data_IF_378567476777
#
_entry.id   IF_378567476777
#
_cell.length_a   1.000
_cell.length_b   1.000
_cell.length_c   1.000
_cell.angle_alpha   90.00
_cell.angle_beta   90.00
_cell.angle_gamma   90.00
#
_symmetry.space_group_name_H-M   'P 1'
#
loop_
_entity.id
_entity.type
_entity.pdbx_description
1 polymer ?
#
# COMPACT_ATOMS: atom_id res chain seq x y z
N UNK A 1 3.52 -15.14 12.25
CA UNK A 1 2.11 -14.56 12.41
C UNK A 1 1.72 -15.23 14.11
N UNK A 2 1.45 -14.26 14.58
CA UNK A 2 1.13 -13.95 16.09
C UNK A 2 -0.29 -13.77 16.42
N UNK A 3 -1.05 -14.69 16.47
CA UNK A 3 -2.16 -14.43 16.91
C UNK A 3 -2.44 -14.62 18.61
N UNK A 4 -2.56 -13.67 19.47
CA UNK A 4 -2.95 -13.42 20.59
C UNK A 4 -4.33 -13.46 20.72
N UNK A 5 -5.24 -13.99 21.73
CA UNK A 5 -6.70 -13.92 22.01
C UNK A 5 -7.53 -13.26 20.74
N UNK A 6 -7.62 -13.73 19.77
CA UNK A 6 -8.31 -12.79 18.47
C UNK A 6 -7.62 -11.96 17.91
N UNK A 7 -6.55 -11.27 18.36
CA UNK A 7 -5.91 -10.34 17.58
C UNK A 7 -4.87 -10.96 16.85
N UNK A 8 -4.59 -10.27 15.51
CA UNK A 8 -4.00 -10.31 14.25
C UNK A 8 -3.18 -8.65 14.21
N UNK A 9 -2.24 -8.67 14.08
CA UNK A 9 -1.35 -7.22 13.85
C UNK A 9 -0.38 -7.27 12.77
N UNK A 10 -0.01 -6.98 11.77
CA UNK A 10 1.02 -7.36 10.83
C UNK A 10 1.04 -5.55 10.12
N UNK A 11 2.66 -5.56 9.71
CA UNK A 11 3.34 -4.35 9.31
C UNK A 11 4.11 -5.07 8.21
N UNK A 12 3.97 -4.54 7.10
CA UNK A 12 4.79 -4.61 5.81
C UNK A 12 5.71 -3.36 5.40
N UNK A 13 7.12 -3.38 4.63
CA UNK A 13 7.63 -2.35 4.14
C UNK A 13 8.28 -2.82 3.14
N UNK A 14 7.96 -1.75 2.04
CA UNK A 14 8.57 -2.15 0.68
C UNK A 14 9.17 -0.79 0.29
N UNK A 15 10.62 -1.21 -0.08
CA UNK A 15 11.58 -0.05 -0.52
C UNK A 15 12.17 -0.57 -2.07
N UNK A 16 12.38 0.54 -2.97
CA UNK A 16 12.55 0.40 -4.50
C UNK A 16 13.36 1.71 -4.50
N UNK A 17 14.51 1.29 -4.98
CA UNK A 17 15.42 2.23 -5.70
C UNK A 17 15.15 2.68 -6.60
N UNK A 18 15.71 3.89 -7.86
CA UNK A 18 15.19 4.53 -8.86
C UNK A 18 15.15 3.13 -9.81
N UNK A 19 14.77 3.19 -11.13
CA UNK A 19 15.04 2.29 -11.88
C UNK A 19 14.04 2.90 -13.17
N UNK A 20 15.19 2.31 -14.31
CA UNK A 20 14.83 2.66 -15.48
C UNK A 20 13.46 1.80 -15.97
N UNK A 21 12.31 2.94 -16.43
CA UNK A 21 11.33 2.20 -17.20
C UNK A 21 11.25 3.30 -18.87
N UNK A 22 9.94 2.96 -19.60
CA UNK A 22 9.74 3.54 -20.04
C UNK A 22 8.54 4.10 -20.49
N UNK A 23 8.67 5.25 -21.19
CA UNK A 23 7.37 6.09 -21.47
C UNK A 23 6.73 6.96 -23.10
N UNK A 24 5.59 6.87 -22.84
CA UNK A 24 5.32 7.82 -24.27
C UNK A 24 5.74 9.23 -24.38
N UNK A 25 6.74 9.58 -25.57
CA UNK A 25 7.03 11.01 -25.74
C UNK A 25 6.07 11.31 -26.35
N UNK A 26 6.68 12.31 -27.21
CA UNK A 26 5.58 13.56 -28.24
C UNK A 26 5.10 13.17 -29.40
N UNK A 27 6.04 11.98 -30.31
CA UNK A 27 5.54 11.22 -31.33
C UNK A 27 5.11 9.85 -31.34
N UNK A 28 4.66 9.50 -29.79
CA UNK A 28 4.32 8.11 -29.55
C UNK A 28 5.13 7.15 -29.47
N UNK A 29 6.40 7.37 -29.68
CA UNK A 29 7.33 6.73 -29.65
C UNK A 29 7.92 6.17 -28.16
N UNK A 30 8.19 5.03 -27.83
CA UNK A 30 9.14 4.90 -26.23
C UNK A 30 9.95 5.63 -26.22
N UNK A 31 10.40 6.15 -24.87
CA UNK A 31 11.44 6.70 -24.57
C UNK A 31 11.40 6.36 -22.66
N UNK A 32 13.04 6.22 -22.90
CA UNK A 32 13.34 6.05 -21.28
C UNK A 32 13.29 7.42 -20.75
N UNK A 33 12.37 6.65 -18.81
CA UNK A 33 12.44 7.06 -18.46
C UNK A 33 12.70 6.59 -17.09
N UNK A 34 12.80 7.55 -15.77
CA UNK A 34 13.19 6.71 -14.87
C UNK A 34 12.08 7.03 -13.59
N UNK A 35 11.66 6.08 -13.07
CA UNK A 35 11.01 5.90 -11.72
C UNK A 35 11.91 6.20 -10.48
N UNK A 36 11.53 6.96 -9.80
CA UNK A 36 12.35 7.61 -8.79
C UNK A 36 12.52 6.48 -7.45
N UNK A 37 11.36 5.35 -7.40
CA UNK A 37 11.53 4.45 -6.94
C UNK A 37 11.08 5.02 -5.58
N UNK A 38 10.87 4.37 -3.97
CA UNK A 38 10.31 4.98 -2.55
C UNK A 38 10.36 4.05 -1.88
N UNK A 39 9.96 4.52 -0.87
CA UNK A 39 9.14 3.23 0.45
C UNK A 39 7.49 3.69 0.98
N UNK A 40 7.19 2.23 0.45
CA UNK A 40 5.74 2.52 1.23
C UNK A 40 5.94 1.27 2.50
N UNK A 41 4.72 1.80 3.20
CA UNK A 41 4.77 1.33 4.69
C UNK A 41 3.19 1.23 4.98
N UNK A 42 3.20 0.11 5.01
CA UNK A 42 1.81 -0.56 5.47
C UNK A 42 1.49 -1.08 6.86
N UNK A 43 0.19 -1.04 7.24
CA UNK A 43 -0.37 -1.97 8.52
C UNK A 43 -1.83 -2.39 8.57
N UNK A 44 -2.06 -3.11 9.62
CA UNK A 44 -3.10 -4.07 9.57
C UNK A 44 -3.02 -4.34 10.90
N UNK A 45 -4.72 -4.01 11.59
CA UNK A 45 -5.06 -4.68 12.82
C UNK A 45 -6.18 -5.57 12.20
N UNK A 46 -6.18 -6.41 13.07
CA UNK A 46 -7.50 -7.51 13.54
C UNK A 46 -7.81 -7.78 14.45
N UNK A 47 -9.14 -8.24 14.51
CA UNK A 47 -9.97 -8.86 15.82
C UNK A 47 -10.96 -10.04 15.36
N UNK A 48 -10.70 -10.75 15.83
CA UNK A 48 -11.28 -12.04 15.80
C UNK A 48 -12.61 -12.38 17.06
N UNK A 49 -13.79 -12.26 16.82
CA UNK A 49 -14.70 -12.55 18.00
C UNK A 49 -15.08 -13.67 18.35
N UNK A 50 -14.72 -15.14 17.47
CA UNK A 50 -14.64 -15.95 17.97
C UNK A 50 -14.06 -16.88 19.05
N UNK A 51 -13.17 -15.84 19.47
CA UNK A 51 -12.18 -15.95 21.07
C UNK A 51 -12.68 -15.33 21.80
N UNK A 52 -13.62 -14.41 21.97
CA UNK A 52 -13.84 -13.27 22.61
C UNK A 52 -15.17 -14.05 23.99
N UNK A 53 -15.70 -15.26 23.55
CA UNK A 53 -16.78 -15.33 24.30
C UNK A 53 -18.25 -14.67 24.19
N UNK A 54 -18.11 -13.92 23.46
CA UNK A 54 -19.32 -12.76 23.03
C UNK A 54 -20.29 -13.89 22.17
N UNK A 55 -21.35 -14.26 22.77
CA UNK A 55 -21.76 -15.48 21.93
C UNK A 55 -22.67 -14.52 20.66
N UNK A 56 -23.12 -13.58 20.72
CA UNK A 56 -23.59 -12.96 19.85
C UNK A 56 -23.00 -12.21 18.26
N UNK A 57 -21.41 -12.74 18.81
CA UNK A 57 -20.06 -12.01 18.29
C UNK A 57 -19.00 -13.05 16.87
N UNK A 58 -20.04 -14.24 17.88
CA UNK A 58 -18.99 -15.60 17.07
C UNK A 58 -18.95 -15.55 15.84
N UNK A 59 -18.08 -15.66 15.55
CA UNK A 59 -17.89 -16.23 13.67
C UNK A 59 -17.72 -14.25 13.10
N UNK A 60 -17.66 -13.33 13.98
CA UNK A 60 -17.23 -12.08 13.17
C UNK A 60 -15.98 -11.67 13.87
N UNK A 61 -15.39 -11.64 12.66
CA UNK A 61 -13.94 -10.41 12.14
C UNK A 61 -14.14 -9.15 12.03
N UNK A 62 -12.84 -8.40 12.43
CA UNK A 62 -12.81 -6.73 12.10
C UNK A 62 -11.56 -6.27 11.90
N UNK A 63 -11.56 -5.89 10.81
CA UNK A 63 -10.10 -5.60 9.96
C UNK A 63 -9.98 -4.24 10.04
N UNK A 64 -8.77 -3.22 10.00
CA UNK A 64 -8.33 -2.04 9.93
C UNK A 64 -7.31 -1.70 9.09
N UNK A 65 -7.10 -1.88 7.79
CA UNK A 65 -5.83 -1.71 7.34
C UNK A 65 -5.59 0.23 6.81
N UNK A 66 -4.05 0.54 7.07
CA UNK A 66 -3.72 1.40 6.22
C UNK A 66 -2.63 1.60 5.24
N UNK A 67 -2.39 1.75 4.32
CA UNK A 67 -1.71 1.86 2.99
C UNK A 67 -0.85 2.89 2.42
N UNK A 68 0.53 2.82 2.39
CA UNK A 68 0.87 4.18 2.20
C UNK A 68 1.01 5.27 3.47
N UNK A 69 1.56 4.39 3.82
CA UNK A 69 1.49 5.12 5.94
C UNK A 69 2.52 6.38 5.94
N UNK A 70 3.40 6.29 4.79
CA UNK A 70 4.80 7.52 4.66
C UNK A 70 4.06 8.24 3.49
N UNK A 71 2.58 8.51 3.00
CA UNK A 71 2.62 10.09 1.93
C UNK A 71 3.33 9.35 0.85
N UNK A 72 3.80 8.25 0.47
CA UNK A 72 5.13 8.32 -0.64
C UNK A 72 4.35 8.95 -1.97
N UNK A 73 4.71 9.32 -2.59
CA UNK A 73 4.37 10.02 -3.93
C UNK A 73 4.55 8.86 -5.03
N UNK A 74 4.44 8.59 -6.02
CA UNK A 74 5.06 7.80 -7.22
C UNK A 74 5.47 9.03 -8.55
N UNK A 75 6.64 9.12 -8.32
CA UNK A 75 7.43 10.10 -9.40
C UNK A 75 8.37 9.70 -10.70
N UNK A 76 8.62 10.31 -11.82
CA UNK A 76 8.63 9.71 -12.66
C UNK A 76 9.38 10.92 -13.13
N UNK A 77 11.17 11.04 -14.25
CA UNK A 77 11.51 11.89 -14.00
C UNK A 77 12.04 11.54 -16.19
N UNK A 78 12.41 12.78 -16.91
CA UNK A 78 13.14 12.19 -18.43
C UNK A 78 14.41 11.54 -17.92
N UNK A 79 14.68 10.08 -18.23
CA UNK A 79 16.05 9.72 -18.42
C UNK A 79 17.35 11.04 -18.90
N UNK A 80 16.96 11.52 -19.82
CA UNK A 80 17.85 12.51 -20.16
C UNK A 80 18.08 13.80 -19.55
N UNK A 81 17.15 13.98 -18.29
CA UNK A 81 17.09 15.29 -17.48
C UNK A 81 16.17 15.16 -16.34
N UNK A 82 16.83 14.30 -15.22
CA UNK A 82 16.52 14.33 -14.25
C UNK A 82 15.51 14.95 -13.84
N UNK A 83 15.83 16.56 -14.02
CA UNK A 83 14.77 17.84 -13.24
C UNK A 83 13.35 17.97 -14.11
N UNK A 84 13.39 16.93 -15.07
CA UNK A 84 12.23 16.99 -16.04
C UNK A 84 11.38 16.14 -15.68
N UNK A 85 10.38 16.11 -14.35
CA UNK A 85 9.22 15.77 -14.13
C UNK A 85 8.41 15.26 -15.21
N UNK A 86 8.33 13.31 -15.52
CA UNK A 86 7.21 13.59 -16.72
C UNK A 86 5.99 13.06 -16.34
N UNK A 87 5.90 12.60 -15.18
CA UNK A 87 4.66 11.93 -14.08
C UNK A 87 4.46 12.10 -12.66
N UNK A 88 3.57 12.72 -11.88
CA UNK A 88 3.53 13.24 -10.99
C UNK A 88 2.22 12.01 -9.94
N UNK A 89 2.38 11.31 -9.34
CA UNK A 89 1.39 10.80 -9.00
C UNK A 89 0.68 10.66 -7.15
N UNK A 90 0.23 11.72 -6.77
CA UNK A 90 0.08 11.63 -5.13
C UNK A 90 -1.28 10.67 -4.96
N UNK A 91 -1.08 9.42 -4.53
CA UNK A 91 -2.29 8.73 -4.16
C UNK A 91 -2.75 8.96 -2.58
N UNK A 92 -1.89 9.55 -1.48
CA UNK A 92 -2.45 10.15 -0.53
C UNK A 92 -2.25 8.50 0.59
N UNK A 93 -2.15 8.60 1.80
CA UNK A 93 -2.50 7.67 2.62
C UNK A 93 -4.06 6.78 2.46
N UNK A 94 -4.10 5.71 2.49
CA UNK A 94 -5.64 4.91 2.35
C UNK A 94 -6.02 4.06 3.41
N UNK A 95 -7.57 4.30 3.84
CA UNK A 95 -7.56 3.63 5.04
C UNK A 95 -8.84 2.69 5.12
N UNK A 96 -8.89 1.59 5.28
CA UNK A 96 -10.40 0.26 4.78
C UNK A 96 -10.35 0.03 6.19
N UNK A 97 -11.74 -0.51 6.62
CA UNK A 97 -12.48 -0.95 7.73
C UNK A 97 -13.03 -2.07 7.26
N UNK A 98 -13.10 -3.46 7.60
CA UNK A 98 -13.87 -4.66 6.91
C UNK A 98 -14.18 -5.18 7.57
N UNK A 99 -15.62 -5.64 7.95
CA UNK A 99 -16.00 -6.70 8.17
C UNK A 99 -16.41 -8.53 7.75
N UNK A 100 -16.20 -9.24 8.56
CA UNK A 100 -16.80 -10.27 7.83
C UNK A 100 -17.42 -11.33 9.17
N UNK A 101 -18.35 -11.92 8.78
CA UNK A 101 -19.08 -13.15 9.18
C UNK A 101 -19.11 -14.69 8.49
N UNK A 102 -18.59 -15.31 9.40
CA UNK A 102 -18.86 -16.67 9.08
C UNK A 102 -19.98 -17.46 10.03
N UNK A 103 -21.25 -18.21 9.15
CA UNK A 103 -22.21 -18.93 10.00
C UNK A 103 -21.97 -20.52 10.12
#
# INVERSE_FOLDING_TARGET
MTTSDGFEFRVAATKRDDYLTEERGTSLALVDATKQGGTLVDAQIGYDFSESGIESLEGLRVTFQAQNLTDEDDIQASQADSRQITQYQSYGTNYLLGFNYTF
#
